data_IF_422529178313
#
_entry.id   IF_422529178313
#
_cell.length_a   1.000
_cell.length_b   1.000
_cell.length_c   1.000
_cell.angle_alpha   90.00
_cell.angle_beta   90.00
_cell.angle_gamma   90.00
#
_symmetry.space_group_name_H-M   'P 1'
#
loop_
_entity.id
_entity.type
_entity.pdbx_description
1 polymer ?
#
# COMPACT_ATOMS: atom_id res chain seq x y z
N UNK A 1 4.75 20.80 9.50
CA UNK A 1 4.97 19.60 10.55
C UNK A 1 5.19 18.37 9.33
N UNK A 2 6.66 17.90 9.95
CA UNK A 2 7.55 17.11 8.69
C UNK A 2 6.97 15.49 9.59
N UNK A 3 6.83 14.16 8.26
CA UNK A 3 7.43 12.80 8.48
C UNK A 3 7.33 12.55 7.18
N UNK A 4 8.34 12.65 6.93
CA UNK A 4 8.74 12.18 5.66
C UNK A 4 9.01 10.30 5.33
N UNK A 5 7.47 9.83 5.59
CA UNK A 5 7.25 8.62 5.81
C UNK A 5 7.04 8.15 4.21
N UNK A 6 7.88 8.58 3.13
CA UNK A 6 8.06 8.13 1.16
C UNK A 6 6.81 7.46 1.01
N UNK A 7 5.78 8.50 0.77
CA UNK A 7 4.45 8.08 -0.53
C UNK A 7 3.46 7.21 -0.54
N UNK A 8 3.60 6.04 0.29
CA UNK A 8 2.62 5.18 0.53
C UNK A 8 2.49 4.12 1.23
N UNK A 9 1.06 4.00 2.14
CA UNK A 9 1.03 2.58 2.91
C UNK A 9 0.76 1.38 2.14
N UNK A 10 0.57 0.33 2.92
CA UNK A 10 0.70 -1.07 2.87
C UNK A 10 -0.98 -1.21 3.18
N UNK A 11 -1.27 -1.38 1.65
CA UNK A 11 -2.77 -2.41 1.59
C UNK A 11 -3.26 -3.93 1.40
N UNK A 12 -4.25 -4.42 1.23
CA UNK A 12 -4.33 -5.19 0.94
C UNK A 12 -5.98 -5.90 0.58
N UNK A 13 -5.63 -6.50 -0.76
CA UNK A 13 -6.94 -7.00 -1.22
C UNK A 13 -7.80 -7.75 -0.51
N UNK A 14 -9.29 -8.05 -0.63
CA UNK A 14 -9.91 -8.94 -0.23
C UNK A 14 -9.72 -10.62 -0.56
N UNK A 15 -9.32 -10.60 -1.80
CA UNK A 15 -9.59 -11.91 -2.72
C UNK A 15 -8.22 -12.65 -2.52
N UNK A 16 -6.95 -12.14 -2.31
CA UNK A 16 -5.60 -12.51 -2.09
C UNK A 16 -4.75 -12.20 -0.93
N UNK A 17 -5.66 -11.72 -0.21
CA UNK A 17 -4.33 -10.38 0.85
C UNK A 17 -3.23 -9.92 0.41
N UNK A 18 -2.74 -9.74 -0.62
CA UNK A 18 -1.63 -9.88 -1.56
C UNK A 18 -1.29 -7.60 -0.85
N UNK A 19 0.15 -7.60 -0.92
CA UNK A 19 0.83 -6.62 -0.54
C UNK A 19 0.35 -5.49 -1.47
N UNK A 20 -0.21 -4.56 -1.71
CA UNK A 20 -0.33 -3.59 -2.24
C UNK A 20 0.00 -1.84 -2.02
N UNK A 21 0.95 -0.96 -2.73
CA UNK A 21 1.19 0.16 -2.49
C UNK A 21 -0.28 0.95 -2.45
N UNK A 22 -0.99 1.69 -1.48
CA UNK A 22 -1.53 2.72 -1.32
C UNK A 22 -0.86 4.28 -1.47
N UNK A 23 -1.44 5.14 -2.36
CA UNK A 23 -1.02 6.43 -2.16
C UNK A 23 -1.23 7.16 -0.62
N UNK A 24 -0.43 7.90 0.33
CA UNK A 24 -0.43 8.20 1.96
C UNK A 24 -1.85 8.89 1.75
N UNK A 25 -2.13 9.94 0.78
CA UNK A 25 -2.71 10.62 0.81
C UNK A 25 -4.51 9.83 0.46
N UNK A 26 -4.71 9.10 0.01
CA UNK A 26 -5.79 8.06 -0.04
C UNK A 26 -6.18 7.09 1.20
N UNK A 27 -5.05 6.55 1.53
CA UNK A 27 -5.05 5.97 2.74
C UNK A 27 -5.40 6.37 3.96
N UNK A 28 -5.08 8.20 4.28
CA UNK A 28 -5.56 8.93 5.17
C UNK A 28 -6.97 9.63 5.51
N UNK A 29 -7.76 9.01 4.13
CA UNK A 29 -9.31 8.99 3.79
C UNK A 29 -10.02 8.02 4.39
N UNK A 30 -11.32 8.01 4.17
CA UNK A 30 -11.89 6.75 4.31
C UNK A 30 -11.89 5.70 3.56
N UNK A 31 -12.26 4.31 3.22
CA UNK A 31 -12.06 3.67 2.25
C UNK A 31 -13.73 4.02 1.54
N UNK A 32 -13.77 3.55 -0.23
CA UNK A 32 -12.78 2.87 -0.30
C UNK A 32 -11.14 3.00 -0.96
N UNK A 33 -10.32 2.21 -0.56
CA UNK A 33 -9.10 2.30 -1.16
C UNK A 33 -8.83 2.11 -2.02
N UNK A 34 -8.03 2.58 -3.01
CA UNK A 34 -7.05 2.20 -4.48
C UNK A 34 -5.78 2.17 -4.48
N UNK A 35 -5.16 1.16 -4.73
CA UNK A 35 -3.98 1.17 -5.05
C UNK A 35 -3.50 1.64 -6.34
N UNK A 36 -1.89 1.90 -6.13
CA UNK A 36 -1.13 2.62 -7.25
C UNK A 36 -1.43 2.01 -8.81
N UNK A 37 -1.55 0.52 -8.39
CA UNK A 37 -1.84 -0.24 -9.60
C UNK A 37 -3.55 -0.65 -10.07
N UNK A 38 -4.15 0.53 -9.74
CA UNK A 38 -5.53 0.24 -9.57
C UNK A 38 -6.90 -0.79 -8.99
N UNK A 39 -5.60 -1.89 -8.52
CA UNK A 39 -6.40 -3.00 -7.45
C UNK A 39 -7.41 -1.96 -6.13
N UNK A 40 -8.64 -2.70 -6.20
CA UNK A 40 -8.93 -1.91 -4.67
C UNK A 40 -8.76 -2.61 -3.11
N UNK A 41 -8.24 -1.99 -2.28
CA UNK A 41 -7.59 -2.28 -1.02
C UNK A 41 -8.61 -2.24 0.05
N UNK A 42 -8.70 -3.22 0.98
CA UNK A 42 -10.25 -3.17 2.39
C UNK A 42 -9.71 -3.11 3.02
N UNK A 43 -8.20 -3.25 3.53
CA UNK A 43 -7.22 -2.67 4.69
C UNK A 43 -6.50 -1.45 4.33
N UNK A 44 -5.61 -0.52 5.16
CA UNK A 44 -4.75 0.12 5.12
C UNK A 44 -4.26 0.14 6.35
N UNK A 45 -2.45 -0.48 6.35
CA UNK A 45 -2.25 -0.78 7.42
C UNK A 45 -0.35 -0.71 7.57
N UNK A 46 0.07 0.35 8.24
CA UNK A 46 1.36 0.60 8.46
C UNK A 46 2.38 1.37 6.80
N UNK A 47 3.51 1.29 6.69
CA UNK A 47 3.88 1.95 5.58
C UNK A 47 4.46 1.14 4.69
N UNK A 48 4.04 1.12 3.58
CA UNK A 48 4.41 0.50 2.37
C UNK A 48 6.52 -0.18 2.17
N UNK A 49 7.15 0.41 2.96
CA UNK A 49 8.40 -0.12 2.81
C UNK A 49 8.59 -0.40 4.48
N UNK A 50 7.49 -0.83 5.04
CA UNK A 50 7.76 -2.14 5.57
C UNK A 50 7.28 -3.25 5.67
N UNK A 51 7.35 -4.36 6.88
CA UNK A 51 6.98 -5.50 6.94
C UNK A 51 5.82 -5.91 6.25
N UNK A 52 4.81 -5.14 6.13
CA UNK A 52 3.80 -5.27 5.52
C UNK A 52 3.10 -4.75 3.95
N UNK A 53 4.62 -3.90 3.56
CA UNK A 53 4.29 -3.64 2.04
C UNK A 53 5.33 -4.48 1.48
N UNK A 54 6.80 -3.80 1.08
CA UNK A 54 7.80 -4.25 0.25
C UNK A 54 8.40 -5.62 1.43
N UNK A 55 8.23 -5.76 2.26
CA UNK A 55 8.54 -6.97 3.33
C UNK A 55 7.55 -7.76 3.87
N UNK A 56 5.97 -7.89 2.70
CA UNK A 56 5.83 -9.21 2.91
C UNK A 56 6.18 -9.93 2.05
N UNK A 57 5.55 -11.44 2.50
CA UNK A 57 5.40 -12.69 1.85
C UNK A 57 4.88 -12.55 0.44
N UNK A 58 3.61 -12.47 0.05
CA UNK A 58 3.16 -11.58 -1.35
C UNK A 58 3.11 -10.29 -1.69
N UNK A 59 3.67 -9.81 -2.24
CA UNK A 59 3.98 -8.43 -2.81
C UNK A 59 3.51 -8.38 -3.76
N UNK A 60 2.76 -7.49 -4.30
CA UNK A 60 2.07 -6.83 -5.86
C UNK A 60 3.60 -6.97 -6.32
N UNK A 61 4.05 -7.14 -7.64
CA UNK A 61 5.14 -6.96 -8.48
C UNK A 61 5.14 -5.40 -9.48
N UNK A 62 3.47 -5.26 -9.61
CA UNK A 62 3.32 -4.07 -10.42
C UNK A 62 3.34 -2.74 -9.19
N UNK A 63 2.88 -3.17 -7.57
CA UNK A 63 3.23 -1.90 -6.56
C UNK A 63 4.78 -1.90 -6.47
N UNK A 64 5.09 -2.92 -6.26
CA UNK A 64 6.82 -2.63 -6.44
C UNK A 64 7.28 -1.96 -7.31
N UNK A 65 6.87 -2.09 -8.71
CA UNK A 65 7.64 -1.12 -9.63
C UNK A 65 7.38 -0.18 -9.72
N UNK A 66 5.99 0.58 -9.07
CA UNK A 66 5.32 2.13 -9.35
C UNK A 66 5.74 2.42 -8.14
N UNK A 67 5.78 1.88 -7.08
CA UNK A 67 6.55 2.52 -5.71
C UNK A 67 7.48 1.66 -4.72
N UNK A 68 8.85 1.96 -5.58
CA UNK A 68 10.02 1.95 -4.64
C UNK A 68 10.11 2.39 -3.30
N UNK A 69 11.02 1.93 -2.29
CA UNK A 69 10.70 2.32 -1.19
C UNK A 69 11.82 3.80 -1.16
#
# INVERSE_FOLDING_TARGET
>A
MTSTGRGHAAGRDQESSRAHAVPREAADGPPPWVAACGTPVAVVQGAWNGSRGLGADDVCPECRRLAPA
#
